data_IF_906867028564
#
_entry.id   IF_906867028564
#
_cell.length_a   1.000
_cell.length_b   1.000
_cell.length_c   1.000
_cell.angle_alpha   90.00
_cell.angle_beta   90.00
_cell.angle_gamma   90.00
#
_symmetry.space_group_name_H-M   'P 1'
#
loop_
_entity.id
_entity.type
_entity.pdbx_description
1 polymer ?
#
# COMPACT_ATOMS: atom_id res chain seq x y z
N UNK A 1 11.97 12.17 17.22
CA UNK A 1 12.31 11.13 16.29
C UNK A 1 11.12 12.18 15.23
N UNK A 2 11.70 12.69 14.54
CA UNK A 2 10.72 13.36 12.81
C UNK A 2 10.18 12.44 12.51
N UNK A 3 8.81 11.82 12.06
CA UNK A 3 8.01 11.40 11.24
C UNK A 3 8.70 11.31 9.95
N UNK A 4 9.40 10.35 9.30
CA UNK A 4 9.82 9.93 7.87
C UNK A 4 9.00 10.54 6.87
N UNK A 5 9.29 11.13 6.28
CA UNK A 5 8.71 11.75 5.21
C UNK A 5 7.82 10.83 4.29
N UNK A 6 6.29 10.87 4.18
CA UNK A 6 5.78 10.34 3.24
C UNK A 6 6.04 9.94 1.78
N UNK A 7 6.49 8.73 1.04
CA UNK A 7 6.82 8.62 -0.15
C UNK A 7 5.78 9.27 -0.61
N UNK A 8 6.15 9.97 -1.50
CA UNK A 8 5.50 10.89 -2.99
C UNK A 8 5.68 9.56 -4.66
N UNK A 9 5.11 8.53 -4.46
CA UNK A 9 5.15 7.64 -5.82
C UNK A 9 3.57 7.80 -6.71
N UNK A 10 4.08 7.55 -7.29
CA UNK A 10 2.35 6.91 -8.14
C UNK A 10 2.59 5.37 -7.98
N UNK A 11 0.99 5.10 -7.03
CA UNK A 11 1.00 3.72 -6.36
C UNK A 11 -0.17 3.05 -6.91
N UNK A 12 -0.55 1.92 -6.66
CA UNK A 12 -1.55 0.87 -7.22
C UNK A 12 -1.78 0.00 -5.74
N UNK A 13 -2.93 -0.18 -5.57
CA UNK A 13 -3.35 -0.83 -4.44
C UNK A 13 -4.08 -2.26 -4.75
N UNK A 14 -3.74 -3.15 -4.22
CA UNK A 14 -4.83 -4.57 -4.68
C UNK A 14 -4.92 -5.03 -3.60
N UNK A 15 -6.17 -5.58 -3.00
CA UNK A 15 -6.85 -6.46 -2.22
C UNK A 15 -6.65 -7.81 -2.52
N UNK A 16 -5.99 -8.54 -1.57
CA UNK A 16 -5.74 -10.04 -2.43
C UNK A 16 -5.56 -10.55 -0.88
N UNK A 17 -6.29 -12.18 -1.69
CA UNK A 17 -6.38 -13.27 -0.71
C UNK A 17 -4.80 -13.60 -1.01
N UNK A 18 -4.74 -14.35 0.61
CA UNK A 18 -2.98 -14.33 1.00
C UNK A 18 -3.14 -15.91 1.07
N UNK A 19 -4.39 -16.66 0.94
CA UNK A 19 -4.11 -18.16 0.96
C UNK A 19 -3.67 -18.80 -0.95
N UNK A 20 -4.04 -17.65 -1.92
CA UNK A 20 -3.65 -17.63 -3.43
C UNK A 20 -2.36 -18.11 -3.56
N UNK A 21 -1.83 -18.79 -5.07
CA UNK A 21 -0.64 -19.41 -5.35
C UNK A 21 0.51 -18.12 -5.17
N UNK A 22 -0.12 -17.16 -5.81
CA UNK A 22 0.67 -16.46 -6.28
C UNK A 22 -0.03 -14.90 -6.47
N UNK A 23 0.27 -13.77 -6.35
CA UNK A 23 -0.14 -11.68 -6.70
C UNK A 23 -0.89 -12.19 -7.54
N UNK A 24 -0.78 -12.96 -8.48
CA UNK A 24 -1.97 -12.67 -9.59
C UNK A 24 -3.14 -13.58 -9.11
N UNK A 25 -3.47 -14.69 -8.85
CA UNK A 25 -4.45 -15.42 -8.49
C UNK A 25 -5.07 -14.67 -7.42
N UNK A 26 -4.41 -14.39 -6.64
CA UNK A 26 -4.73 -13.52 -5.10
C UNK A 26 -5.39 -12.03 -5.24
N UNK A 27 -4.98 -11.64 -6.45
CA UNK A 27 -5.95 -10.26 -6.52
C UNK A 27 -7.68 -10.64 -7.08
N UNK A 28 -8.26 -9.70 -5.51
CA UNK A 28 -9.79 -9.68 -5.95
C UNK A 28 -10.16 -8.17 -6.04
N UNK A 29 -9.79 -7.22 -5.77
CA UNK A 29 -10.31 -5.59 -6.01
C UNK A 29 -9.04 -5.19 -6.12
N UNK A 30 -9.21 -3.71 -6.76
CA UNK A 30 -8.37 -2.36 -6.93
C UNK A 30 -8.94 -1.71 -5.54
N UNK A 31 -8.14 -0.90 -5.24
CA UNK A 31 -8.53 0.06 -4.11
C UNK A 31 -7.97 1.46 -4.44
N UNK A 32 -7.92 2.47 -3.21
CA UNK A 32 -7.18 3.64 -2.82
C UNK A 32 -6.60 3.87 -1.80
N UNK A 33 -5.50 4.02 -1.62
CA UNK A 33 -5.08 4.23 -0.39
C UNK A 33 -5.71 6.38 -0.15
N UNK A 34 -6.52 6.49 0.91
CA UNK A 34 -7.48 7.56 1.12
C UNK A 34 -7.04 7.97 2.37
N UNK A 35 -6.28 7.40 3.51
CA UNK A 35 -4.92 7.71 3.77
C UNK A 35 -3.76 6.93 4.54
N UNK A 36 -2.94 7.30 5.08
CA UNK A 36 -1.75 6.81 5.52
C UNK A 36 -2.18 5.12 5.82
N UNK A 37 -3.12 4.97 6.77
CA UNK A 37 -3.47 3.38 6.95
C UNK A 37 -5.04 2.73 6.16
N UNK A 38 -5.74 3.94 5.62
CA UNK A 38 -6.69 3.50 5.07
C UNK A 38 -7.20 3.21 3.88
N UNK A 39 -7.98 2.32 3.06
CA UNK A 39 -7.81 1.61 1.84
C UNK A 39 -9.47 2.13 1.45
N UNK A 40 -9.70 2.26 0.56
CA UNK A 40 -11.29 2.39 0.22
C UNK A 40 -10.78 1.74 -0.83
N UNK A 41 -12.35 0.48 -1.33
CA UNK A 41 -12.55 -0.48 -2.44
C UNK A 41 -14.02 0.15 -2.71
N UNK A 42 -13.58 1.12 -3.75
CA UNK A 42 -14.74 1.30 -4.41
C UNK A 42 -15.48 0.37 -5.45
N UNK A 43 -16.80 -0.50 -5.70
CA UNK A 43 -17.49 -1.42 -5.88
C UNK A 43 -16.62 -2.55 -5.21
N UNK A 44 -17.43 -3.37 -3.92
CA UNK A 44 -15.97 -4.09 -3.19
C UNK A 44 -16.96 -5.59 -3.45
N UNK A 45 -16.23 -6.48 -3.50
CA UNK A 45 -16.63 -7.79 -4.12
C UNK A 45 -16.54 -8.56 -2.91
N UNK A 46 -18.50 -9.33 -3.08
CA UNK A 46 -19.03 -10.16 -1.57
C UNK A 46 -18.06 -10.45 -1.23
N UNK A 47 -16.75 -11.44 -1.26
CA UNK A 47 -15.90 -12.17 -0.69
C UNK A 47 -14.75 -10.84 0.23
N UNK A 48 -15.20 -10.24 0.21
CA UNK A 48 -14.24 -9.11 0.90
C UNK A 48 -15.32 -9.09 2.38
N UNK A 49 -16.39 -9.34 2.89
CA UNK A 49 -17.05 -9.51 3.85
C UNK A 49 -16.88 -11.32 4.36
N UNK A 50 -16.45 -11.87 4.17
CA UNK A 50 -16.29 -13.57 4.52
C UNK A 50 -15.30 -13.25 5.80
N UNK A 51 -15.63 -13.54 7.10
CA UNK A 51 -14.80 -13.57 7.84
C UNK A 51 -13.97 -14.43 7.97
N UNK A 52 -14.23 -15.78 6.99
CA UNK A 52 -12.98 -16.50 6.81
C UNK A 52 -11.81 -16.78 6.25
N UNK A 53 -12.45 -15.77 5.34
CA UNK A 53 -11.17 -15.14 4.16
C UNK A 53 -9.61 -14.61 5.14
N UNK A 54 -8.96 -15.02 4.48
CA UNK A 54 -7.43 -14.35 4.91
C UNK A 54 -6.69 -13.24 3.80
N UNK A 55 -7.70 -11.89 3.71
CA UNK A 55 -7.03 -10.80 2.99
C UNK A 55 -5.92 -9.71 3.90
N UNK A 56 -5.38 -9.65 2.61
CA UNK A 56 -4.22 -8.15 3.07
C UNK A 56 -4.12 -7.58 1.86
N UNK A 57 -3.88 -6.56 1.97
CA UNK A 57 -3.95 -5.02 1.76
C UNK A 57 -2.11 -5.34 0.62
N UNK A 58 -2.10 -4.85 -0.47
CA UNK A 58 -0.77 -4.92 -1.18
C UNK A 58 -0.79 -3.49 -2.24
N UNK A 59 0.43 -3.17 -1.75
CA UNK A 59 0.62 -1.34 -2.26
C UNK A 59 2.12 -1.02 -2.74
N UNK A 60 2.21 -0.64 -4.11
CA UNK A 60 2.89 -0.93 -4.94
C UNK A 60 3.30 0.54 -5.76
N UNK A 61 4.61 0.91 -6.21
CA UNK A 61 4.64 1.22 -7.27
C UNK A 61 3.91 1.37 -8.40
N UNK A 62 2.83 1.81 -9.08
CA UNK A 62 3.18 2.22 -10.86
C UNK A 62 4.26 0.92 -11.45
N UNK A 63 5.51 2.23 -10.90
CA UNK A 63 6.46 1.91 -12.04
C UNK A 63 7.41 1.09 -10.94
N UNK A 64 7.79 -0.20 -11.22
CA UNK A 64 8.30 -1.34 -10.31
C UNK A 64 10.08 -0.98 -10.46
N UNK A 65 10.14 0.01 -9.37
CA UNK A 65 11.69 0.29 -9.10
C UNK A 65 11.95 -0.20 -7.80
N UNK A 66 13.18 -0.95 -7.68
CA UNK A 66 13.91 -1.85 -6.86
C UNK A 66 14.10 -1.21 -4.88
N UNK A 67 13.97 0.65 -5.68
CA UNK A 67 14.10 1.39 -4.19
C UNK A 67 12.90 1.42 -3.69
N UNK A 68 11.56 1.09 -4.08
CA UNK A 68 10.55 1.29 -3.62
C UNK A 68 9.66 0.69 -3.30
N UNK A 69 9.24 0.22 -1.95
CA UNK A 69 8.61 -0.76 -1.08
C UNK A 69 7.68 -1.56 -1.87
N UNK A 70 7.85 -2.53 -2.25
CA UNK A 70 6.61 -3.33 -2.04
C UNK A 70 5.36 -3.11 -0.25
N UNK A 71 4.54 -2.91 -0.20
CA UNK A 71 4.02 -3.03 1.17
C UNK A 71 2.57 -4.52 1.12
N UNK A 72 2.65 -4.81 2.15
CA UNK A 72 1.87 -6.19 2.02
C UNK A 72 1.32 -5.84 3.57
N UNK A 73 0.17 -5.01 3.51
CA UNK A 73 -0.07 -4.80 5.10
C UNK A 73 -1.54 -6.09 5.44
N UNK A 74 -1.22 -6.79 6.47
CA UNK A 74 -2.66 -7.53 6.82
C UNK A 74 -4.18 -6.01 7.62
N UNK A 75 -5.23 -6.71 7.07
CA UNK A 75 -6.05 -5.42 7.35
C UNK A 75 -6.79 -6.17 8.73
N UNK A 76 -7.13 -5.40 9.80
CA UNK A 76 -7.52 -5.37 10.77
C UNK A 76 -9.37 -5.07 11.16
N UNK A 77 -9.37 -4.14 10.51
CA UNK A 77 -10.59 -4.06 10.20
C UNK A 77 -10.98 -3.36 8.64
N UNK A 78 -12.77 -4.00 8.48
CA UNK A 78 -13.41 -3.49 7.34
C UNK A 78 -14.88 -2.31 8.15
N UNK A 79 -14.69 -1.38 7.23
CA UNK A 79 -15.98 -0.83 7.31
C UNK A 79 -16.71 -1.43 5.58
N UNK A 80 -18.15 -1.24 6.08
CA UNK A 80 -19.27 -1.51 4.86
C UNK A 80 -19.36 0.41 4.64
N UNK A 81 -19.79 0.79 3.62
CA UNK A 81 -20.35 2.21 2.86
C UNK A 81 -21.28 2.06 2.19
N UNK A 82 -22.62 2.25 2.45
CA UNK A 82 -23.94 2.13 1.40
C UNK A 82 -24.99 2.96 1.69
N UNK A 83 -25.82 2.81 0.91
CA UNK A 83 -27.19 3.46 1.02
C UNK A 83 -28.56 2.81 2.06
N UNK A 84 -28.82 2.98 2.91
CA UNK A 84 -29.87 1.96 3.41
C UNK A 84 -29.30 0.61 3.39
N UNK A 85 -30.20 -0.36 3.21
CA UNK A 85 -30.02 -1.90 2.40
C UNK A 85 -29.90 -2.15 1.35
N UNK A 86 -28.85 -1.32 0.00
CA UNK A 86 -28.27 -1.35 -1.22
C UNK A 86 -27.37 -2.18 -0.29
N UNK A 87 -26.49 -2.80 -2.02
CA UNK A 87 -25.46 -2.84 -1.78
C UNK A 87 -24.66 -1.92 -1.53
N UNK A 88 -23.42 -2.00 -1.09
CA UNK A 88 -22.62 -1.53 -0.55
C UNK A 88 -21.65 -1.13 -1.68
N UNK A 89 -21.80 0.65 -1.70
CA UNK A 89 -21.16 1.51 -2.50
C UNK A 89 -19.70 1.47 -2.69
N UNK A 90 -18.79 1.34 -1.26
CA UNK A 90 -17.47 1.05 -0.76
C UNK A 90 -17.45 -0.03 0.31
N UNK A 91 -15.65 -0.24 0.34
CA UNK A 91 -15.84 -0.85 1.80
C UNK A 91 -14.74 0.08 1.97
N UNK A 92 -14.01 0.35 3.18
CA UNK A 92 -12.89 0.84 3.73
C UNK A 92 -12.27 -0.42 4.64
N UNK A 93 -10.79 -0.40 4.02
CA UNK A 93 -10.12 -1.41 5.37
C UNK A 93 -8.95 -0.44 5.70
N UNK A 94 -9.02 -0.43 7.23
CA UNK A 94 -7.90 -0.35 7.85
C UNK A 94 -6.66 -0.85 8.11
N UNK A 95 -5.63 -0.84 7.34
CA UNK A 95 -4.41 -1.44 7.89
C UNK A 95 -3.54 -1.48 9.04
N UNK A 96 -2.97 -2.86 9.54
CA UNK A 96 -2.48 -3.01 10.53
C UNK A 96 -1.30 -2.21 10.71
N UNK A 97 -0.76 -1.55 9.83
CA UNK A 97 0.29 -0.34 10.07
C UNK A 97 0.37 0.51 8.97
N UNK A 98 0.57 2.04 9.53
CA UNK A 98 0.82 2.49 8.76
C UNK A 98 1.75 2.68 7.01
N UNK A 99 1.16 2.97 5.86
CA UNK A 99 1.36 2.93 4.95
C UNK A 99 2.96 3.65 4.78
N UNK A 100 3.94 3.73 4.06
CA UNK A 100 5.05 4.97 4.14
C UNK A 100 4.59 5.91 3.08
N UNK A 101 3.86 5.15 2.18
CA UNK A 101 3.23 5.80 1.13
C UNK A 101 1.80 7.13 1.14
N UNK A 102 2.20 8.18 0.23
CA UNK A 102 1.03 9.16 0.62
C UNK A 102 -0.40 8.74 0.23
N UNK A 103 -0.84 9.18 0.31
CA UNK A 103 -2.53 9.11 0.07
C UNK A 103 -2.77 9.56 -1.28
N UNK A 104 -3.88 8.75 -2.23
CA UNK A 104 -3.49 8.96 -3.31
C UNK A 104 -4.32 10.18 -3.78
N UNK A 105 -5.53 10.34 -2.78
CA UNK A 105 -7.13 11.25 -3.06
C UNK A 105 -6.31 12.69 -2.90
N UNK A 106 -6.79 13.25 -4.28
CA UNK A 106 -6.87 14.92 -3.69
C UNK A 106 -8.36 15.07 -3.34
N UNK A 107 -8.41 16.51 -3.54
CA UNK A 107 -9.61 17.39 -3.08
C UNK A 107 -11.02 17.03 -3.43
N UNK A 108 -11.62 16.43 -2.41
CA UNK A 108 -13.54 16.56 -2.75
C UNK A 108 -14.06 17.27 -2.27
N UNK A 109 -14.79 17.90 -3.31
CA UNK A 109 -16.31 18.22 -2.45
C UNK A 109 -17.35 17.90 -2.23
N UNK A 110 -17.71 17.74 -1.33
CA UNK A 110 -18.61 16.04 -0.98
C UNK A 110 -19.82 16.32 -1.85
N UNK A 111 -20.60 17.61 -2.14
CA UNK A 111 -22.24 17.75 -2.52
C UNK A 111 -21.67 17.64 -4.06
N UNK A 112 -20.28 17.81 -5.13
CA UNK A 112 -20.30 17.35 -6.19
C UNK A 112 -19.99 15.91 -5.83
N UNK A 113 -19.09 15.21 -5.19
CA UNK A 113 -18.99 13.93 -5.48
C UNK A 113 -20.44 13.33 -4.96
N UNK A 114 -21.34 13.77 -4.61
CA UNK A 114 -22.92 13.47 -4.16
C UNK A 114 -23.49 13.56 -5.16
N UNK A 115 -23.56 14.52 -6.04
CA UNK A 115 -24.12 14.45 -7.95
C UNK A 115 -23.68 13.67 -8.47
N UNK A 116 -22.29 13.42 -8.37
CA UNK A 116 -21.66 12.55 -9.43
C UNK A 116 -21.90 11.08 -9.32
N UNK A 117 -21.67 10.60 -8.01
CA UNK A 117 -22.17 9.36 -7.74
C UNK A 117 -23.98 9.22 -8.29
N UNK A 118 -24.77 9.65 -8.03
CA UNK A 118 -25.85 9.83 -8.38
C UNK A 118 -26.05 9.69 -10.10
N UNK A 119 -25.02 10.95 -10.83
CA UNK A 119 -25.25 10.75 -12.08
C UNK A 119 -24.48 9.28 -12.61
N UNK A 120 -23.68 9.02 -12.10
CA UNK A 120 -23.10 7.90 -12.39
C UNK A 120 -23.72 5.90 -12.02
N UNK A 121 -24.88 6.54 -11.32
CA UNK A 121 -26.04 5.52 -10.95
C UNK A 121 -25.42 4.79 -9.58
N UNK A 122 -24.38 5.09 -8.98
CA UNK A 122 -23.74 4.37 -8.21
C UNK A 122 -22.48 3.78 -8.68
N UNK A 123 -21.96 4.36 -9.61
CA UNK A 123 -20.62 3.46 -9.70
C UNK A 123 -19.74 4.70 -9.39
N UNK A 124 -19.28 4.24 -7.81
CA UNK A 124 -17.81 5.37 -7.47
C UNK A 124 -16.98 5.04 -7.95
N UNK A 125 -16.36 4.74 -8.67
CA UNK A 125 -14.89 4.25 -9.55
C UNK A 125 -15.48 5.60 -10.36
N UNK A 126 -16.82 5.69 -10.90
CA UNK A 126 -16.98 6.82 -12.11
C UNK A 126 -16.73 7.63 -11.53
N UNK A 127 -18.03 7.93 -10.71
CA UNK A 127 -17.73 9.22 -9.84
C UNK A 127 -16.34 9.71 -9.10
N UNK A 128 -15.66 9.07 -8.72
CA UNK A 128 -14.10 9.66 -8.24
C UNK A 128 -13.61 10.11 -9.91
N UNK A 129 -13.57 9.79 -10.47
CA UNK A 129 -12.64 9.92 -12.03
C UNK A 129 -12.93 10.95 -12.37
N UNK A 130 -14.39 11.44 -12.64
CA UNK A 130 -15.20 12.62 -13.10
C UNK A 130 -14.89 13.98 -12.21
N UNK A 131 -14.68 13.36 -10.93
CA UNK A 131 -14.00 14.70 -9.82
C UNK A 131 -12.56 14.93 -9.68
N UNK A 132 -11.99 14.11 -10.80
CA UNK A 132 -10.55 14.39 -10.54
C UNK A 132 -9.75 13.89 -9.49
N UNK A 133 -11.08 13.52 -8.30
CA UNK A 133 -9.97 12.73 -7.23
C UNK A 133 -9.04 11.93 -6.69
N UNK A 134 -9.08 10.98 -7.91
CA UNK A 134 -8.31 9.98 -8.08
C UNK A 134 -7.64 9.92 -9.60
N UNK A 135 -6.82 9.23 -9.81
CA UNK A 135 -6.39 9.34 -11.76
C UNK A 135 -6.92 8.49 -12.19
N UNK A 136 -6.57 8.36 -13.21
CA UNK A 136 -8.06 7.39 -14.06
C UNK A 136 -7.39 6.16 -14.02
N UNK A 137 -6.09 5.66 -14.27
CA UNK A 137 -4.97 4.23 -14.19
C UNK A 137 -5.04 3.72 -12.66
N UNK A 138 -5.16 4.26 -11.86
CA UNK A 138 -5.09 3.75 -10.58
C UNK A 138 -5.94 2.42 -10.29
N UNK A 139 -6.88 2.10 -11.12
CA UNK A 139 -7.33 0.69 -10.84
C UNK A 139 -7.00 0.08 -11.93
N UNK A 140 -6.18 0.33 -12.87
CA UNK A 140 -5.85 -1.20 -13.94
C UNK A 140 -4.66 -1.80 -12.63
N UNK A 141 -4.90 -2.80 -12.78
CA UNK A 141 -4.06 -3.88 -11.99
C UNK A 141 -4.02 -4.72 -13.07
N UNK A 142 -3.26 -5.83 -13.85
CA UNK A 142 -3.19 -6.89 -14.58
C UNK A 142 -2.31 -7.78 -14.22
N UNK A 143 -2.39 -9.42 -14.43
CA UNK A 143 -1.79 -10.22 -14.06
C UNK A 143 -0.44 -10.45 -14.04
N UNK A 144 0.34 -9.80 -15.23
CA UNK A 144 2.07 -10.01 -15.12
C UNK A 144 2.31 -8.71 -14.17
N UNK A 145 1.88 -8.02 -14.28
CA UNK A 145 2.19 -6.36 -13.18
C UNK A 145 2.32 -7.13 -11.64
N UNK A 146 0.83 -7.97 -11.62
CA UNK A 146 1.43 -8.86 -10.25
C UNK A 146 2.19 -9.46 -9.99
N UNK A 147 2.69 -10.44 -10.79
CA UNK A 147 3.32 -11.40 -10.94
C UNK A 147 4.85 -11.24 -10.43
N UNK A 148 5.18 -9.63 -11.67
CA UNK A 148 6.40 -8.77 -11.04
C UNK A 148 6.53 -8.12 -9.51
N UNK A 149 5.23 -7.86 -8.99
CA UNK A 149 4.99 -7.78 -7.89
C UNK A 149 6.00 -8.55 -6.82
N UNK A 150 4.77 -9.60 -7.18
CA UNK A 150 5.21 -10.62 -6.02
C UNK A 150 6.49 -10.92 -6.19
N UNK A 151 7.39 -10.99 -6.96
CA UNK A 151 8.96 -11.40 -7.82
C UNK A 151 10.03 -10.05 -6.56
N UNK A 152 9.61 -9.32 -6.90
CA UNK A 152 9.89 -7.81 -6.32
C UNK A 152 9.89 -7.43 -4.64
N UNK A 153 8.93 -8.27 -4.32
CA UNK A 153 8.10 -8.51 -3.01
C UNK A 153 9.52 -9.46 -2.19
N UNK A 154 9.47 -10.17 -2.69
CA UNK A 154 10.26 -11.58 -2.51
C UNK A 154 12.08 -10.94 -2.63
N UNK A 155 12.09 -10.20 -3.53
CA UNK A 155 13.50 -10.04 -3.58
C UNK A 155 14.01 -8.93 -2.20
N UNK A 156 13.01 -7.78 -1.77
CA UNK A 156 13.16 -7.19 -1.01
C UNK A 156 12.81 -7.55 0.25
N UNK A 157 11.85 -8.48 0.30
CA UNK A 157 12.33 -9.55 2.05
C UNK A 157 13.33 -10.17 2.16
N UNK A 158 14.57 -10.65 0.79
CA UNK A 158 15.38 -11.11 1.34
C UNK A 158 16.22 -10.59 1.57
N UNK A 159 17.38 -10.80 3.00
CA UNK A 159 17.75 -10.22 3.83
C UNK A 159 19.34 -9.80 3.13
N UNK A 160 19.60 -8.28 2.80
CA UNK A 160 20.38 -7.80 2.37
C UNK A 160 21.70 -8.02 3.40
N UNK A 161 22.67 -9.24 2.84
CA UNK A 161 23.40 -9.36 3.90
C UNK A 161 25.10 -8.62 3.44
N UNK A 162 25.39 -8.12 4.16
CA UNK A 162 26.93 -7.40 4.18
C UNK A 162 27.59 -8.17 4.74
N UNK A 163 28.65 -8.77 4.29
CA UNK A 163 30.18 -8.72 4.93
C UNK A 163 30.88 -7.86 4.63
N UNK A 164 31.43 -7.50 6.12
CA UNK A 164 32.49 -6.22 6.22
C UNK A 164 33.41 -7.35 6.59
N UNK A 165 34.92 -7.18 5.77
CA UNK A 165 36.06 -7.71 5.82
C UNK A 165 36.84 -6.70 6.73
N UNK A 166 38.44 -6.58 7.63
CA UNK A 166 38.39 -6.19 7.66
C UNK A 166 40.36 -6.71 8.51
N UNK A 167 41.06 -5.78 7.86
CA UNK A 167 42.16 -6.58 7.62
C UNK A 167 42.90 -6.24 9.46
N UNK A 168 42.20 -6.05 10.56
CA UNK A 168 42.70 -6.15 11.75
C UNK A 168 41.99 -6.09 12.50
N UNK A 169 41.85 -6.33 13.92
CA UNK A 169 41.27 -6.15 15.22
C UNK A 169 41.04 -4.95 15.35
N UNK A 170 41.90 -4.20 15.26
CA UNK A 170 41.64 -2.61 15.51
C UNK A 170 40.75 -2.08 14.70
N UNK A 171 41.14 -2.64 13.21
CA UNK A 171 40.15 -1.72 12.07
C UNK A 171 38.43 -2.22 12.80
N UNK A 172 38.46 -3.75 13.17
CA UNK A 172 37.45 -3.82 13.02
C UNK A 172 36.52 -3.46 14.59
N UNK A 173 37.23 -2.80 15.17
CA UNK A 173 36.60 -2.07 16.26
C UNK A 173 35.88 -0.80 16.27
N UNK A 174 37.32 -0.39 14.97
CA UNK A 174 36.38 0.71 14.43
C UNK A 174 35.26 1.17 13.67
N UNK A 175 35.27 -0.27 13.12
CA UNK A 175 34.21 -0.60 12.38
C UNK A 175 32.85 -0.87 13.14
N UNK A 176 33.03 -1.31 14.18
CA UNK A 176 32.05 -1.23 15.46
C UNK A 176 31.40 -0.19 15.93
N UNK A 177 32.17 0.54 16.18
CA UNK A 177 31.98 2.53 16.51
C UNK A 177 30.74 2.76 15.77
N UNK A 178 30.66 2.57 14.70
CA UNK A 178 29.34 2.88 13.45
C UNK A 178 28.20 2.35 13.68
N UNK A 179 28.27 1.47 13.99
CA UNK A 179 26.58 0.57 14.80
C UNK A 179 26.76 0.46 16.12
N UNK A 180 26.99 0.38 17.27
CA UNK A 180 27.55 0.77 18.31
C UNK A 180 27.85 2.01 18.56
N UNK A 181 27.56 3.26 18.69
CA UNK A 181 28.02 4.48 19.37
C UNK A 181 28.68 4.31 20.69
N UNK A 182 29.94 3.57 20.94
CA UNK A 182 30.34 3.36 22.29
C UNK A 182 31.54 4.34 22.32
N UNK A 183 32.22 4.98 21.12
CA UNK A 183 32.95 5.75 21.15
C UNK A 183 32.77 7.35 22.31
N UNK A 184 33.10 7.74 23.33
CA UNK A 184 32.98 8.84 23.39
C UNK A 184 34.47 10.05 23.11
N UNK A 185 34.73 11.54 23.36
CA UNK A 185 33.63 11.85 21.81
C UNK A 185 33.93 11.61 20.72
N UNK A 186 33.18 11.65 19.69
CA UNK A 186 33.18 11.85 18.26
C UNK A 186 33.14 13.20 17.73
N UNK A 187 34.21 13.71 17.10
CA UNK A 187 34.78 14.40 16.41
C UNK A 187 33.39 15.07 15.56
N UNK A 188 33.03 16.14 14.87
CA UNK A 188 32.00 16.47 13.76
C UNK A 188 32.63 15.92 12.42
N UNK A 189 32.02 15.24 11.73
CA UNK A 189 32.53 15.09 10.41
C UNK A 189 32.27 16.15 9.43
#
# INVERSE_FOLDING_TARGET
>A
MRPAAAIRAEIRVSIQDRRATDRAAGHLAAGVLIDGDQVLVPDPPKLLLDPHADLEVVIFPAGLDEHLPVEAAPVWKWRRFGLTDRAPLAFVASLGRTSGYRAQVGHADPAALAEAIEAAGGDLWEALRRQEVVKDDIHLIDDDLLRRVGELEQAQREPRRAEHRFDSLRDLTGGFCILFCFCQPHGPR
#
